data_IF_068923794587
#
_entry.id   IF_068923794587
#
_cell.length_a   1.000
_cell.length_b   1.000
_cell.length_c   1.000
_cell.angle_alpha   90.00
_cell.angle_beta   90.00
_cell.angle_gamma   90.00
#
_symmetry.space_group_name_H-M   'P 1'
#
loop_
_entity.id
_entity.type
_entity.pdbx_description
1 polymer ?
#
# COMPACT_ATOMS: atom_id res chain seq x y z
N UNK A 1 34.60 1.47 19.58
CA UNK A 1 32.84 1.77 18.64
C UNK A 1 33.13 1.50 17.14
N UNK A 2 32.54 -0.04 16.68
CA UNK A 2 32.81 -0.35 15.93
C UNK A 2 31.40 -0.01 14.90
N UNK A 3 31.94 0.24 13.60
CA UNK A 3 31.29 1.10 12.38
C UNK A 3 29.99 0.63 12.32
N UNK A 4 28.75 1.27 12.75
CA UNK A 4 27.65 1.19 12.35
C UNK A 4 27.52 2.32 11.63
N UNK A 5 27.62 2.46 9.98
CA UNK A 5 27.29 3.12 9.23
C UNK A 5 25.96 2.33 8.45
N UNK A 6 25.19 1.72 8.53
CA UNK A 6 24.10 0.86 8.19
C UNK A 6 23.10 1.40 8.50
N UNK A 7 23.30 3.04 8.14
CA UNK A 7 22.25 3.71 7.63
C UNK A 7 21.21 3.49 6.39
N UNK A 8 21.83 2.47 5.42
CA UNK A 8 22.25 2.97 3.91
C UNK A 8 20.71 2.36 3.27
N UNK A 9 20.12 1.41 3.33
CA UNK A 9 19.04 0.82 2.15
C UNK A 9 17.75 1.28 2.23
N UNK A 10 17.47 1.51 3.76
CA UNK A 10 15.99 1.66 3.88
C UNK A 10 15.70 3.03 3.88
N UNK A 11 16.65 3.69 4.16
CA UNK A 11 16.69 5.12 3.87
C UNK A 11 17.12 5.77 2.56
N UNK A 12 17.11 4.85 1.41
CA UNK A 12 16.90 5.05 0.15
C UNK A 12 15.66 4.87 -0.49
N UNK A 13 15.45 5.66 -1.55
CA UNK A 13 13.85 5.89 -2.37
C UNK A 13 13.89 4.75 -2.77
N UNK A 14 15.11 3.72 -3.45
CA UNK A 14 14.97 2.61 -4.14
C UNK A 14 14.60 1.50 -2.95
N UNK A 15 15.53 1.56 -1.69
CA UNK A 15 15.25 0.86 -1.30
C UNK A 15 13.72 0.54 -0.18
N UNK A 16 13.49 1.56 -0.26
CA UNK A 16 11.93 2.24 -0.11
C UNK A 16 10.81 1.28 -0.93
N UNK A 17 10.81 1.86 -2.26
CA UNK A 17 10.42 1.24 -3.03
C UNK A 17 10.47 -0.61 -3.33
N UNK A 18 11.70 -1.07 -3.06
CA UNK A 18 11.38 -2.39 -2.86
C UNK A 18 10.83 -2.98 -1.75
N UNK A 19 11.08 -2.01 -0.61
CA UNK A 19 10.61 -2.69 0.86
C UNK A 19 8.72 -2.82 0.64
N UNK A 20 8.00 -1.61 0.06
CA UNK A 20 6.96 -1.57 -0.10
C UNK A 20 6.20 -2.77 -1.03
N UNK A 21 7.04 -3.40 -1.93
CA UNK A 21 7.02 -4.06 -3.24
C UNK A 21 6.90 -5.16 -2.24
N UNK A 22 7.92 -5.48 -1.67
CA UNK A 22 8.12 -7.09 -1.26
C UNK A 22 7.10 -7.01 0.33
N UNK A 23 7.06 -6.11 0.75
CA UNK A 23 6.06 -6.47 1.83
C UNK A 23 4.20 -6.37 1.44
N UNK A 24 4.03 -5.62 -0.12
CA UNK A 24 2.62 -5.72 -0.52
C UNK A 24 2.51 -7.36 -1.07
N UNK A 25 3.64 -7.85 -1.48
CA UNK A 25 3.66 -9.05 -2.06
C UNK A 25 3.26 -10.29 -1.10
N UNK A 26 4.00 -9.58 0.14
CA UNK A 26 3.80 -10.52 1.25
C UNK A 26 2.42 -10.71 2.11
N UNK A 27 1.70 -9.06 2.15
CA UNK A 27 0.34 -9.64 2.49
C UNK A 27 -0.69 -10.37 1.73
N UNK A 28 -0.34 -10.00 0.05
CA UNK A 28 -1.27 -10.38 -0.97
C UNK A 28 -1.26 -11.80 -0.69
N UNK A 29 -0.25 -12.71 -0.80
CA UNK A 29 -0.10 -13.75 -0.98
C UNK A 29 -0.50 -14.68 0.34
N UNK A 30 -0.31 -13.69 1.45
CA UNK A 30 -1.12 -14.40 3.01
C UNK A 30 -2.75 -14.54 3.03
N UNK A 31 -3.07 -13.26 2.07
CA UNK A 31 -4.61 -13.14 2.02
C UNK A 31 -4.91 -14.25 1.54
N UNK A 32 -4.45 -15.21 0.01
CA UNK A 32 -4.97 -15.95 -1.06
C UNK A 32 -4.90 -16.90 -0.03
N UNK A 33 -3.39 -17.21 1.15
CA UNK A 33 -3.16 -18.46 1.58
C UNK A 33 -4.57 -18.72 2.62
N UNK A 34 -4.89 -17.94 3.20
CA UNK A 34 -5.94 -17.65 4.28
C UNK A 34 -7.47 -17.86 3.78
N UNK A 35 -7.82 -16.80 2.84
CA UNK A 35 -9.32 -17.31 2.43
C UNK A 35 -9.55 -18.39 2.27
N UNK A 36 -9.24 -19.36 1.15
CA UNK A 36 -9.93 -20.64 0.74
C UNK A 36 -10.11 -21.27 2.07
N UNK A 37 -9.01 -21.14 3.32
CA UNK A 37 -9.45 -21.75 4.54
C UNK A 37 -10.82 -21.30 5.61
N UNK A 38 -11.15 -19.91 5.37
CA UNK A 38 -12.18 -19.66 5.94
C UNK A 38 -13.59 -19.91 5.34
N UNK A 39 -13.23 -20.02 3.96
CA UNK A 39 -14.31 -19.71 3.13
C UNK A 39 -14.82 -21.23 2.97
N UNK A 40 -14.18 -22.50 3.34
CA UNK A 40 -14.31 -23.86 4.00
C UNK A 40 -15.11 -23.87 4.73
N UNK A 41 -14.61 -23.18 5.93
CA UNK A 41 -14.99 -23.21 7.12
C UNK A 41 -16.68 -22.40 7.29
N UNK A 42 -17.04 -22.25 6.20
CA UNK A 42 -18.66 -21.60 6.06
C UNK A 42 -18.77 -20.50 7.17
N UNK A 43 -17.57 -19.58 7.52
CA UNK A 43 -18.17 -18.75 8.69
C UNK A 43 -19.01 -17.81 8.47
N UNK A 44 -19.44 -17.36 7.11
CA UNK A 44 -19.66 -16.61 6.94
C UNK A 44 -20.38 -16.69 5.27
N UNK A 45 -21.49 -16.04 5.27
CA UNK A 45 -21.66 -16.27 3.91
C UNK A 45 -21.78 -15.39 2.50
N UNK A 46 -20.84 -14.62 2.51
CA UNK A 46 -20.43 -13.59 1.75
C UNK A 46 -18.80 -13.92 1.46
N UNK A 47 -18.01 -14.05 0.02
CA UNK A 47 -16.82 -13.97 -0.58
C UNK A 47 -15.87 -12.95 -0.08
N UNK A 48 -17.01 -11.62 -0.02
CA UNK A 48 -16.20 -9.97 0.17
C UNK A 48 -15.64 -10.27 1.56
N UNK A 49 -16.72 -10.69 2.63
CA UNK A 49 -16.30 -10.51 3.78
C UNK A 49 -14.69 -11.26 4.45
N UNK A 50 -14.87 -12.84 3.76
CA UNK A 50 -13.71 -13.86 4.23
C UNK A 50 -12.53 -13.04 3.59
N UNK A 51 -12.60 -12.01 2.29
CA UNK A 51 -11.37 -11.10 2.01
C UNK A 51 -11.03 -9.93 3.11
N UNK A 52 -11.93 -9.86 3.78
CA UNK A 52 -11.63 -8.12 4.50
C UNK A 52 -11.01 -9.57 5.91
N UNK A 53 -11.58 -10.02 6.33
CA UNK A 53 -11.32 -10.86 7.32
C UNK A 53 -10.03 -11.34 7.10
N UNK A 54 -9.30 -12.12 6.12
CA UNK A 54 -8.01 -12.41 5.69
C UNK A 54 -7.02 -11.13 5.96
N UNK A 55 -7.41 -10.13 5.39
CA UNK A 55 -6.80 -9.22 5.23
C UNK A 55 -6.42 -8.12 7.10
N UNK A 56 -7.85 -8.49 8.11
CA UNK A 56 -7.66 -8.18 9.20
C UNK A 56 -6.39 -9.24 9.89
N UNK A 57 -6.44 -10.59 9.43
CA UNK A 57 -5.69 -11.69 9.95
C UNK A 57 -4.12 -10.99 9.45
N UNK A 58 -4.01 -11.23 8.23
CA UNK A 58 -2.37 -10.98 7.96
C UNK A 58 -2.01 -9.43 8.46
N UNK A 59 -2.66 -8.76 8.80
CA UNK A 59 -1.85 -7.20 9.17
C UNK A 59 -1.52 -7.12 10.67
N UNK A 60 -2.68 -8.10 11.45
CA UNK A 60 -2.08 -8.37 12.79
C UNK A 60 -1.19 -9.31 13.28
N UNK A 61 -0.81 -10.62 12.22
CA UNK A 61 0.01 -11.36 12.14
C UNK A 61 1.75 -10.28 11.80
N UNK A 62 1.14 -9.53 10.60
CA UNK A 62 2.93 -9.13 10.22
C UNK A 62 3.11 -7.87 11.29
N UNK A 63 2.09 -7.16 12.11
CA UNK A 63 2.40 -6.40 13.15
C UNK A 63 3.10 -6.91 14.73
N UNK A 64 2.58 -8.13 14.68
CA UNK A 64 2.90 -8.38 16.13
C UNK A 64 4.45 -9.38 16.02
N UNK A 65 4.90 -9.63 14.30
CA UNK A 65 6.01 -10.20 14.02
C UNK A 65 7.26 -8.92 13.96
N UNK A 66 6.72 -7.56 13.49
CA UNK A 66 7.59 -6.79 13.38
C UNK A 66 7.46 -5.40 14.36
N UNK A 67 6.53 -5.48 15.44
CA UNK A 67 6.52 -4.64 16.72
C UNK A 67 7.63 -5.26 17.64
N UNK A 68 7.72 -4.06 18.49
CA UNK A 68 8.27 -4.53 19.86
C UNK A 68 7.40 -5.31 20.76
N UNK A 69 8.07 -6.25 21.67
CA UNK A 69 7.33 -6.74 22.78
C UNK A 69 6.07 -6.01 23.26
N UNK A 70 7.19 -4.95 23.73
CA UNK A 70 6.05 -4.25 24.94
C UNK A 70 5.04 -3.54 24.26
N UNK A 71 5.16 -3.14 23.06
CA UNK A 71 3.95 -2.23 22.08
C UNK A 71 2.86 -3.07 21.30
N UNK A 72 3.29 -4.36 21.33
CA UNK A 72 1.84 -5.49 20.81
C UNK A 72 0.58 -4.81 21.46
N UNK A 73 0.79 -5.21 23.08
CA UNK A 73 -0.79 -5.03 23.29
C UNK A 73 -1.59 -3.47 23.01
N UNK A 74 -0.46 -2.01 23.02
CA UNK A 74 -1.08 -0.85 22.15
C UNK A 74 -1.27 -1.15 21.04
N UNK A 75 -0.74 -1.70 19.85
CA UNK A 75 -0.91 -1.94 18.85
C UNK A 75 -2.28 -2.59 18.38
N UNK A 76 -2.82 -3.46 19.01
CA UNK A 76 -3.98 -4.24 19.24
C UNK A 76 -5.18 -3.55 19.51
N UNK A 77 -4.64 -3.00 20.34
CA UNK A 77 -6.08 -1.66 21.01
C UNK A 77 -6.05 -1.17 19.66
N UNK A 78 -5.14 -0.13 19.68
CA UNK A 78 -5.33 0.62 18.18
C UNK A 78 -5.85 0.68 17.19
N UNK A 79 -5.12 -1.04 16.71
CA UNK A 79 -5.80 -1.33 15.46
C UNK A 79 -7.31 -1.36 14.93
N UNK A 80 -7.79 -2.16 16.66
CA UNK A 80 -9.23 -2.47 16.66
C UNK A 80 -10.06 -1.57 16.85
N UNK A 81 -9.91 -0.28 17.54
CA UNK A 81 -10.64 1.03 17.78
C UNK A 81 -10.33 1.71 16.15
N UNK A 82 -9.20 1.38 15.30
CA UNK A 82 -9.10 2.13 13.96
C UNK A 82 -10.40 1.34 13.49
N UNK A 83 -10.28 0.00 13.17
CA UNK A 83 -11.52 -0.64 12.36
C UNK A 83 -12.72 -0.12 13.05
N UNK A 84 -13.12 0.14 14.27
CA UNK A 84 -14.43 0.53 15.05
C UNK A 84 -15.09 1.97 14.48
N UNK A 85 -14.12 2.82 14.64
CA UNK A 85 -14.00 4.53 14.42
C UNK A 85 -14.22 5.22 13.20
N UNK A 86 -13.05 4.36 12.36
CA UNK A 86 -12.80 4.76 11.19
C UNK A 86 -14.23 4.06 10.53
N UNK A 87 -14.91 4.94 9.76
CA UNK A 87 -16.30 4.56 9.26
C UNK A 87 -16.27 3.80 8.05
N UNK A 88 -16.38 2.23 8.20
CA UNK A 88 -16.58 1.42 6.86
C UNK A 88 -17.74 2.00 5.78
N UNK A 89 -16.99 2.92 5.30
CA UNK A 89 -17.60 3.42 4.17
C UNK A 89 -17.47 2.61 2.88
N UNK A 90 -18.40 1.38 3.21
CA UNK A 90 -18.63 0.39 2.36
C UNK A 90 -18.69 0.23 0.77
N UNK A 91 -19.02 1.70 0.71
CA UNK A 91 -19.11 2.43 -0.85
C UNK A 91 -18.14 2.91 -1.18
N UNK A 92 -16.91 3.62 -0.87
CA UNK A 92 -16.02 4.67 -1.32
C UNK A 92 -15.04 3.43 -1.76
N UNK A 93 -14.34 2.82 -0.77
CA UNK A 93 -13.36 1.44 -0.92
C UNK A 93 -13.68 1.08 -1.86
N UNK A 94 -15.10 0.59 -2.69
CA UNK A 94 -15.59 -0.83 -3.53
C UNK A 94 -16.10 0.19 -4.34
N UNK A 95 -16.45 1.90 -4.51
CA UNK A 95 -16.53 2.20 -5.81
C UNK A 95 -14.92 2.33 -6.60
N UNK A 96 -14.46 2.98 -5.49
CA UNK A 96 -12.68 3.52 -6.33
C UNK A 96 -12.26 2.02 -6.49
N UNK A 97 -12.74 1.14 -6.29
CA UNK A 97 -12.40 -0.80 -6.84
C UNK A 97 -13.30 -0.45 -8.51
N UNK A 98 -14.87 -0.08 -8.36
CA UNK A 98 -15.61 -0.39 -9.63
C UNK A 98 -14.75 0.26 -10.63
N UNK A 99 -14.52 1.74 -10.07
CA UNK A 99 -13.84 2.87 -11.23
C UNK A 99 -12.65 2.31 -11.86
N UNK A 100 -11.89 1.77 -10.99
CA UNK A 100 -10.62 1.23 -11.49
C UNK A 100 -10.36 0.11 -12.06
N UNK A 101 -11.84 -0.87 -11.58
CA UNK A 101 -12.11 -2.35 -11.91
C UNK A 101 -12.55 -1.88 -13.63
N UNK A 102 -13.24 -1.36 -13.46
CA UNK A 102 -14.16 -0.88 -14.91
C UNK A 102 -13.17 -0.20 -15.61
N UNK A 103 -12.05 1.01 -15.90
CA UNK A 103 -11.23 1.29 -16.08
C UNK A 103 -9.89 0.11 -16.67
N UNK A 104 -9.72 -0.32 -15.92
CA UNK A 104 -8.47 -1.86 -16.04
C UNK A 104 -9.43 -2.71 -16.92
N UNK A 105 -10.92 -3.10 -16.77
CA UNK A 105 -11.35 -3.97 -17.81
C UNK A 105 -11.27 -3.45 -19.03
N UNK A 106 -12.27 -2.57 -19.10
CA UNK A 106 -12.19 -1.20 -20.60
C UNK A 106 -10.63 -1.25 -21.16
N UNK A 107 -9.61 -1.39 -20.79
CA UNK A 107 -8.74 -1.00 -20.98
C UNK A 107 -8.05 -2.70 -21.70
N UNK A 108 -8.53 -3.94 -20.89
CA UNK A 108 -8.17 -4.99 -20.84
C UNK A 108 -9.25 -5.44 -22.22
N UNK A 109 -10.55 -5.47 -22.33
CA UNK A 109 -11.30 -5.44 -23.57
C UNK A 109 -10.53 -4.77 -24.82
N UNK A 110 -10.30 -4.00 -24.42
CA UNK A 110 -9.54 -2.93 -25.83
C UNK A 110 -8.55 -3.14 -26.54
N UNK A 111 -7.65 -4.05 -25.60
CA UNK A 111 -6.34 -4.77 -26.28
C UNK A 111 -6.17 -6.08 -26.62
N UNK A 112 -7.83 -6.92 -25.78
CA UNK A 112 -8.33 -7.92 -26.64
C UNK A 112 -9.22 -8.06 -27.66
N UNK A 113 -9.49 -7.20 -28.15
CA UNK A 113 -10.54 -6.62 -28.95
C UNK A 113 -9.10 -6.15 -30.30
N UNK A 114 -7.89 -5.55 -29.81
CA UNK A 114 -6.66 -5.71 -31.02
C UNK A 114 -5.71 -6.69 -31.44
N UNK A 115 -5.72 -7.37 -30.23
CA UNK A 115 -4.74 -8.76 -30.15
C UNK A 115 -5.11 -10.11 -30.31
N UNK A 116 -6.66 -10.18 -30.95
CA UNK A 116 -7.34 -11.31 -30.44
C UNK A 116 -7.05 -12.59 -29.51
N UNK A 117 -5.91 -12.06 -28.54
CA UNK A 117 -5.67 -12.69 -27.27
C UNK A 117 -6.90 -12.98 -26.08
N UNK A 118 -7.38 -14.05 -26.07
CA UNK A 118 -8.77 -14.48 -25.44
C UNK A 118 -8.02 -14.45 -24.01
N UNK A 119 -7.91 -13.15 -22.83
CA UNK A 119 -7.46 -13.07 -21.62
C UNK A 119 -8.48 -13.37 -20.59
N UNK A 120 -9.47 -14.52 -21.05
CA UNK A 120 -10.12 -14.75 -19.82
C UNK A 120 -9.94 -15.40 -18.49
N UNK A 121 -8.71 -15.05 -18.01
CA UNK A 121 -7.62 -15.24 -17.11
C UNK A 121 -7.61 -14.17 -16.49
N UNK A 122 -8.69 -13.38 -16.64
CA UNK A 122 -8.21 -11.48 -16.32
C UNK A 122 -8.66 -11.22 -14.96
N UNK A 123 -9.74 -12.05 -14.40
CA UNK A 123 -10.65 -11.66 -13.23
C UNK A 123 -9.29 -11.30 -11.99
N UNK A 124 -8.46 -12.26 -12.07
CA UNK A 124 -7.50 -12.70 -11.28
C UNK A 124 -6.03 -11.43 -11.21
N UNK A 125 -5.99 -11.61 -12.70
CA UNK A 125 -4.78 -10.42 -12.79
C UNK A 125 -5.15 -8.82 -12.57
N UNK A 126 -6.50 -8.40 -12.29
CA UNK A 126 -7.28 -7.12 -12.43
C UNK A 126 -7.18 -6.84 -10.87
N UNK A 127 -7.55 -8.29 -10.18
CA UNK A 127 -8.19 -8.40 -8.75
C UNK A 127 -6.15 -7.92 -7.77
N UNK A 128 -5.48 -8.98 -8.70
CA UNK A 128 -4.24 -8.76 -8.18
C UNK A 128 -3.58 -7.51 -8.32
N UNK A 129 -3.60 -7.04 -8.84
CA UNK A 129 -2.85 -5.18 -9.36
C UNK A 129 -3.43 -4.09 -8.89
N UNK A 130 -5.26 -4.33 -8.19
CA UNK A 130 -5.92 -3.40 -7.31
C UNK A 130 -5.39 -3.90 -6.04
N UNK A 131 -5.19 -4.91 -5.44
CA UNK A 131 -4.37 -5.22 -4.37
C UNK A 131 -3.52 -4.77 -3.90
N UNK A 132 -2.37 -4.57 -5.54
CA UNK A 132 -0.98 -3.98 -5.55
C UNK A 132 -1.15 -2.61 -4.94
N UNK A 133 -2.19 -1.73 -5.85
CA UNK A 133 -1.83 -0.78 -5.43
C UNK A 133 -2.60 -0.31 -4.52
N UNK A 134 -3.38 -1.20 -3.46
CA UNK A 134 -4.00 -0.97 -2.19
C UNK A 134 -3.10 -0.51 -0.87
N UNK A 135 -2.23 -1.86 -1.25
CA UNK A 135 -0.96 -2.38 -0.45
C UNK A 135 0.32 -1.49 -0.71
N UNK A 136 0.35 -1.55 -2.01
CA UNK A 136 1.65 -1.01 -2.18
C UNK A 136 1.65 0.52 -1.52
N UNK A 137 0.96 1.32 -2.50
CA UNK A 137 0.78 2.93 -2.97
C UNK A 137 0.70 3.37 -1.08
N UNK A 138 0.29 3.25 -0.07
CA UNK A 138 -0.29 2.95 1.46
C UNK A 138 1.35 2.91 1.61
N UNK A 139 1.97 1.82 2.08
CA UNK A 139 3.34 1.71 2.41
C UNK A 139 4.62 2.20 1.63
N UNK A 140 4.35 2.37 0.32
CA UNK A 140 5.40 3.37 -0.05
C UNK A 140 5.28 4.59 0.51
N UNK A 141 4.34 5.45 0.59
CA UNK A 141 3.87 6.95 0.96
C UNK A 141 4.29 6.91 2.38
N UNK A 142 4.33 5.61 3.19
CA UNK A 142 4.37 5.37 4.27
C UNK A 142 6.05 6.12 5.07
N UNK A 143 6.56 4.91 4.02
CA UNK A 143 7.87 4.85 4.15
C UNK A 143 8.39 6.44 3.59
N UNK A 144 7.86 6.54 2.56
CA UNK A 144 8.25 8.10 2.01
C UNK A 144 7.95 9.25 2.69
N UNK A 145 6.86 9.17 3.26
CA UNK A 145 6.94 10.40 4.52
C UNK A 145 7.90 10.30 5.72
N UNK A 146 8.55 8.97 6.33
CA UNK A 146 9.56 8.87 6.85
C UNK A 146 10.81 9.30 6.27
N UNK A 147 11.24 9.21 4.97
CA UNK A 147 12.65 10.00 4.15
C UNK A 147 11.96 11.70 4.07
N UNK A 148 10.98 12.13 4.10
CA UNK A 148 10.71 13.68 4.03
C UNK A 148 11.36 13.79 5.45
N UNK A 149 10.43 12.94 6.85
CA UNK A 149 11.16 13.31 7.91
C UNK A 149 12.22 13.25 8.84
N UNK A 150 12.94 12.75 8.12
CA UNK A 150 14.49 12.46 8.59
C UNK A 150 15.04 13.53 7.28
N UNK A 151 14.61 14.28 6.51
CA UNK A 151 15.27 14.77 5.28
C UNK A 151 15.39 16.82 5.74
N UNK A 152 13.84 16.46 6.86
CA UNK A 152 14.14 18.25 7.63
C UNK A 152 14.89 18.21 8.50
N UNK A 153 15.19 16.76 8.93
CA UNK A 153 16.60 17.37 10.17
C UNK A 153 17.82 17.49 9.84
N UNK A 154 19.05 18.04 10.92
CA UNK A 154 19.59 18.86 9.95
C UNK A 154 20.96 18.04 9.78
N UNK A 155 20.68 16.72 10.05
CA UNK A 155 21.73 15.32 9.43
C UNK A 155 21.61 15.38 8.23
N UNK A 156 20.70 15.67 7.48
CA UNK A 156 19.97 15.17 6.01
C UNK A 156 20.43 14.02 5.60
N UNK A 157 19.93 13.12 4.25
CA UNK A 157 20.04 11.64 3.94
C UNK A 157 20.86 11.72 2.96
N UNK A 158 20.65 10.31 2.53
CA UNK A 158 21.46 10.04 1.08
C UNK A 158 20.61 9.33 0.50
N UNK A 159 19.59 9.78 -0.24
CA UNK A 159 18.58 9.06 -1.00
C UNK A 159 19.04 7.81 -1.87
N UNK A 160 20.19 7.95 -2.86
CA UNK A 160 20.58 6.90 -3.48
C UNK A 160 21.90 5.78 -3.15
N UNK A 161 21.90 5.66 -1.60
CA UNK A 161 22.77 4.43 -1.56
C UNK A 161 22.09 3.01 -2.19
N UNK A 162 22.97 2.35 -2.51
CA UNK A 162 24.57 2.43 -2.82
C UNK A 162 24.69 3.13 -3.81
N UNK A 163 23.82 3.54 -4.87
CA UNK A 163 23.89 3.59 -6.12
C UNK A 163 24.79 5.86 -6.06
N UNK A 164 24.48 6.25 -5.01
CA UNK A 164 25.07 7.77 -4.99
C UNK A 164 24.68 7.99 -3.24
N UNK A 165 26.32 8.63 -2.73
CA UNK A 165 25.87 9.19 -1.93
C UNK A 165 25.80 10.69 -1.32
N UNK A 166 25.32 11.32 -2.29
CA UNK A 166 24.85 12.93 -2.44
C UNK A 166 23.64 12.93 -1.32
N UNK A 167 23.90 13.82 -0.54
CA UNK A 167 23.26 14.42 0.66
C UNK A 167 22.34 15.39 0.79
N UNK A 168 20.86 15.33 0.71
CA UNK A 168 19.85 15.97 0.90
C UNK A 168 19.26 16.33 1.81
N UNK A 169 18.52 17.62 2.34
CA UNK A 169 18.29 18.69 3.07
C UNK A 169 16.91 18.77 3.23
N UNK A 170 16.56 19.97 4.11
CA UNK A 170 15.14 20.63 3.91
C UNK A 170 14.76 21.05 2.55
N UNK A 171 15.45 21.42 1.81
CA UNK A 171 14.94 22.09 0.37
C UNK A 171 14.54 20.96 -0.14
N UNK A 172 14.78 19.54 -0.71
CA UNK A 172 14.04 18.30 -0.99
C UNK A 172 13.08 18.06 -0.32
N UNK A 173 13.13 17.98 1.02
CA UNK A 173 11.62 17.73 2.16
C UNK A 173 10.22 18.74 1.44
N UNK A 174 10.67 19.92 1.56
CA UNK A 174 9.91 21.02 1.24
C UNK A 174 9.40 21.00 -0.43
N UNK A 175 10.09 20.11 -1.23
CA UNK A 175 10.06 20.26 -2.63
C UNK A 175 9.16 19.15 -2.44
N UNK A 176 9.31 17.55 -2.17
CA UNK A 176 8.31 16.48 -1.78
C UNK A 176 6.88 16.77 -0.95
N UNK A 177 6.96 17.42 0.09
CA UNK A 177 6.10 18.02 0.37
C UNK A 177 4.68 18.53 -0.38
N UNK A 178 5.40 20.24 -1.51
CA UNK A 178 4.33 20.39 -2.04
C UNK A 178 4.25 19.57 -3.33
N UNK A 179 5.12 18.38 -3.60
CA UNK A 179 4.42 17.63 -4.61
C UNK A 179 3.54 16.93 -4.18
N UNK A 180 3.61 15.95 -2.96
CA UNK A 180 2.19 15.45 -2.41
C UNK A 180 0.64 16.51 -2.09
N UNK A 181 1.17 17.67 -1.95
CA UNK A 181 0.14 18.49 -1.84
C UNK A 181 -0.55 18.81 -2.78
N UNK A 182 0.42 19.31 -4.08
CA UNK A 182 -0.45 19.14 -5.65
C UNK A 182 -0.58 17.96 -6.31
N UNK A 183 -0.46 16.70 -6.10
CA UNK A 183 -0.89 15.19 -5.90
C UNK A 183 -2.58 15.45 -5.58
N UNK A 184 -2.39 15.57 -4.41
CA UNK A 184 -3.41 15.49 -3.47
C UNK A 184 -4.70 16.67 -3.98
N UNK A 185 -4.36 17.95 -4.52
CA UNK A 185 -5.16 18.40 -5.07
C UNK A 185 -5.86 18.22 -6.66
N UNK A 186 -4.39 17.35 -7.43
CA UNK A 186 -5.15 17.11 -8.70
C UNK A 186 -6.28 15.60 -8.08
N UNK A 187 -6.10 14.93 -7.19
CA UNK A 187 -6.59 14.05 -7.26
C UNK A 187 -8.41 14.29 -6.73
N UNK A 188 -7.87 15.15 -6.08
CA UNK A 188 -9.34 15.92 -5.29
C UNK A 188 -10.39 16.64 -6.63
N UNK A 189 -9.68 17.07 -7.77
CA UNK A 189 -10.44 17.60 -8.53
C UNK A 189 -11.19 16.93 -9.85
N UNK A 190 -10.15 15.75 -10.19
CA UNK A 190 -10.72 14.90 -10.51
C UNK A 190 -11.58 14.02 -10.40
N UNK A 191 -11.91 13.64 -9.10
CA UNK A 191 -12.35 12.81 -8.06
C UNK A 191 -13.86 14.03 -8.24
N UNK A 192 -13.86 14.63 -7.76
CA UNK A 192 -14.85 16.13 -8.03
C UNK A 192 -15.67 15.74 -9.28
N UNK A 193 -15.03 16.21 -10.50
CA UNK A 193 -15.44 16.01 -11.78
C UNK A 193 -15.71 14.81 -12.19
N UNK A 194 -15.71 13.21 -11.54
CA UNK A 194 -16.14 11.89 -12.24
C UNK A 194 -17.50 11.67 -11.74
N UNK A 195 -17.56 12.28 -10.70
CA UNK A 195 -19.25 12.40 -9.46
C UNK A 195 -20.48 13.57 -10.05
N UNK A 196 -19.86 14.25 -10.93
CA UNK A 196 -21.09 15.24 -12.00
C UNK A 196 -20.92 14.84 -13.86
#
# INVERSE_FOLDING_TARGET
FYFSNHRGFTHSIFGIFLLSLLLSIVIIIGIFLIYPSLEYLAIMNNIENYFLVSTVIIVLVLGILTINKNLIVPFIVLFLLGIIFLPIEYYSFFTTFDISYNFINWLIYSINTITSINLITDFNLVFINQMMICFFLPLFLGFLTHLILDSLTPAGIELFRPFSSKKVHKKFAVACLILILLLAILKYFFTYNYYF
#
